data_IF_349625109020
#
_entry.id   IF_349625109020
#
_cell.length_a   1.000
_cell.length_b   1.000
_cell.length_c   1.000
_cell.angle_alpha   90.00
_cell.angle_beta   90.00
_cell.angle_gamma   90.00
#
_symmetry.space_group_name_H-M   'P 1'
#
loop_
_entity.id
_entity.type
_entity.pdbx_description
1 polymer ?
#
# COMPACT_ATOMS: atom_id res chain seq x y z
N UNK A 1 -3.77 -31.39 21.35
CA UNK A 1 -3.76 -31.29 19.13
C UNK A 1 -4.18 -29.55 18.68
N UNK A 2 -3.92 -28.93 17.96
CA UNK A 2 -4.09 -27.98 17.79
C UNK A 2 -5.20 -27.99 16.47
N UNK A 3 -6.34 -27.11 17.28
CA UNK A 3 -7.35 -27.13 16.55
C UNK A 3 -7.28 -26.66 14.70
N UNK A 4 -8.39 -27.82 14.30
CA UNK A 4 -8.67 -27.56 12.44
C UNK A 4 -9.51 -28.00 11.98
N UNK A 5 -9.68 -26.80 10.85
CA UNK A 5 -10.78 -26.90 10.26
C UNK A 5 -11.14 -27.26 8.44
N UNK A 6 -11.49 -28.15 8.63
CA UNK A 6 -11.47 -29.12 7.19
C UNK A 6 -10.01 -29.35 7.23
N UNK A 7 -9.39 -29.54 8.21
CA UNK A 7 -7.91 -30.38 8.35
C UNK A 7 -7.55 -29.46 8.38
N UNK A 8 -6.83 -28.48 8.18
CA UNK A 8 -6.29 -26.92 7.85
C UNK A 8 -6.42 -26.57 9.82
N UNK A 9 -5.11 -26.06 10.31
CA UNK A 9 -5.44 -25.24 11.32
C UNK A 9 -5.02 -23.70 11.36
N UNK A 10 -5.52 -22.74 12.18
CA UNK A 10 -5.41 -21.53 11.49
C UNK A 10 -3.92 -21.08 11.09
N UNK A 11 -2.72 -21.71 12.09
CA UNK A 11 -1.27 -21.62 11.58
C UNK A 11 -1.42 -21.63 9.69
N UNK A 12 -1.57 -23.36 9.55
CA UNK A 12 -1.45 -23.98 8.15
C UNK A 12 -2.12 -22.54 7.16
N UNK A 13 -3.56 -22.06 7.22
CA UNK A 13 -3.92 -20.93 6.92
C UNK A 13 -3.19 -19.59 6.26
N UNK A 14 -2.84 -19.17 7.50
CA UNK A 14 -1.57 -18.19 7.45
C UNK A 14 -0.56 -18.35 6.84
N UNK A 15 0.31 -19.55 7.15
CA UNK A 15 1.18 -20.05 5.73
C UNK A 15 1.00 -20.16 4.59
N UNK A 16 0.02 -20.71 3.99
CA UNK A 16 -0.73 -20.28 3.01
C UNK A 16 -1.12 -19.36 2.26
N UNK A 17 -1.66 -18.16 3.17
CA UNK A 17 -1.73 -16.80 2.42
C UNK A 17 -0.80 -16.11 2.31
N UNK A 18 0.83 -16.62 3.03
CA UNK A 18 1.87 -16.19 2.93
C UNK A 18 2.63 -16.45 1.60
N UNK A 19 2.44 -17.73 1.65
CA UNK A 19 3.20 -17.86 0.13
C UNK A 19 1.93 -17.72 -1.06
N UNK A 20 0.76 -17.40 -0.87
CA UNK A 20 -0.20 -17.26 -2.20
C UNK A 20 0.78 -15.90 -2.32
N UNK A 21 0.54 -14.52 -1.41
CA UNK A 21 1.17 -13.24 -1.47
C UNK A 21 2.56 -13.68 -2.47
N UNK A 22 3.42 -14.65 -1.87
CA UNK A 22 4.69 -14.48 -2.27
C UNK A 22 4.92 -15.17 -3.49
N UNK A 23 4.11 -15.97 -4.44
CA UNK A 23 3.96 -16.78 -5.44
C UNK A 23 3.12 -15.33 -6.64
N UNK A 24 2.33 -14.42 -6.31
CA UNK A 24 1.61 -13.38 -6.66
C UNK A 24 3.13 -12.76 -7.16
N UNK A 25 3.52 -12.60 -6.07
CA UNK A 25 5.23 -11.56 -5.76
C UNK A 25 5.82 -12.40 -7.19
N UNK A 26 6.02 -13.33 -7.34
CA UNK A 26 7.18 -14.14 -8.45
C UNK A 26 6.51 -14.01 -9.74
N UNK A 27 5.28 -15.12 -9.79
CA UNK A 27 5.00 -14.94 -11.32
C UNK A 27 3.67 -13.84 -11.91
N UNK A 28 2.96 -12.73 -10.52
CA UNK A 28 2.06 -12.44 -11.26
C UNK A 28 0.69 -12.62 -10.95
N UNK A 29 -0.03 -11.66 -10.50
CA UNK A 29 -1.55 -12.30 -10.60
C UNK A 29 -2.20 -12.85 -11.77
N UNK A 30 -1.95 -12.88 -12.83
CA UNK A 30 -2.32 -13.71 -13.75
C UNK A 30 -1.75 -15.30 -14.22
N UNK A 31 -0.78 -15.60 -13.51
CA UNK A 31 0.09 -16.76 -13.97
C UNK A 31 0.55 -17.59 -12.34
N UNK A 32 0.60 -17.17 -11.30
CA UNK A 32 0.74 -17.71 -10.07
C UNK A 32 -0.01 -18.65 -10.15
N UNK A 33 -1.20 -18.98 -10.14
CA UNK A 33 -2.24 -20.06 -9.75
C UNK A 33 -1.53 -21.69 -10.30
N UNK A 34 -0.55 -22.38 -10.59
CA UNK A 34 -0.25 -23.44 -10.88
C UNK A 34 0.81 -23.83 -9.88
N UNK A 35 1.37 -22.55 -9.64
CA UNK A 35 2.66 -22.50 -8.43
C UNK A 35 1.75 -23.15 -7.12
N UNK A 36 0.54 -22.15 -6.77
CA UNK A 36 -0.32 -22.21 -5.91
C UNK A 36 -0.68 -23.61 -5.57
N UNK A 37 -1.14 -24.33 -6.42
CA UNK A 37 -1.86 -25.76 -6.90
C UNK A 37 -0.92 -26.68 -6.23
N UNK A 38 0.45 -26.57 -7.00
CA UNK A 38 1.50 -27.32 -6.42
C UNK A 38 2.08 -26.95 -5.03
N UNK A 39 2.00 -26.02 -4.36
CA UNK A 39 2.08 -26.29 -3.30
C UNK A 39 1.38 -26.52 -2.28
N UNK A 40 -0.39 -26.60 -2.29
CA UNK A 40 -1.02 -26.83 -1.65
C UNK A 40 -1.12 -28.65 -1.85
N UNK A 41 -0.84 -28.60 -3.15
CA UNK A 41 -0.48 -30.70 -2.81
C UNK A 41 0.49 -31.09 -2.26
N UNK A 42 1.49 -30.24 -2.06
CA UNK A 42 2.71 -30.71 -0.79
C UNK A 42 2.16 -30.76 0.43
N UNK A 43 1.50 -29.57 0.55
CA UNK A 43 1.00 -29.28 2.00
C UNK A 43 -0.28 -30.90 2.38
N UNK A 44 -0.77 -31.67 1.19
CA UNK A 44 -1.86 -32.36 0.91
C UNK A 44 -2.89 -32.07 1.44
N UNK A 45 -3.25 -30.65 0.79
CA UNK A 45 -4.23 -30.10 0.58
C UNK A 45 -4.87 -29.79 -1.05
N UNK A 46 -5.96 -28.70 -1.40
CA UNK A 46 -6.40 -28.53 -2.73
C UNK A 46 -6.86 -27.00 -2.68
N UNK A 47 -7.02 -26.54 -3.84
CA UNK A 47 -7.38 -24.99 -3.48
C UNK A 47 -9.04 -24.63 -2.92
N UNK A 48 -9.67 -25.90 -3.08
CA UNK A 48 -11.51 -25.55 -2.93
C UNK A 48 -11.29 -26.45 -1.70
N UNK A 49 -10.52 -26.91 -0.85
CA UNK A 49 -10.51 -27.40 0.34
C UNK A 49 -9.75 -26.27 1.26
N UNK A 50 -8.99 -25.58 0.87
CA UNK A 50 -8.27 -24.21 1.71
C UNK A 50 -8.88 -23.51 1.49
N UNK A 51 -9.87 -23.33 0.24
CA UNK A 51 -11.10 -22.07 0.10
C UNK A 51 -12.07 -22.55 1.15
N UNK A 52 -12.45 -23.68 1.45
CA UNK A 52 -13.39 -24.02 2.55
C UNK A 52 -13.33 -23.83 4.14
N UNK A 53 -12.00 -23.70 4.60
CA UNK A 53 -11.02 -23.86 5.65
C UNK A 53 -10.91 -22.49 5.73
N UNK A 54 -10.38 -21.78 5.18
CA UNK A 54 -10.31 -20.26 5.05
C UNK A 54 -11.69 -19.75 5.13
N UNK A 55 -12.49 -19.83 4.99
CA UNK A 55 -13.74 -19.23 4.55
C UNK A 55 -14.55 -19.52 6.39
N UNK A 56 -14.43 -20.77 6.39
CA UNK A 56 -15.28 -20.97 8.08
C UNK A 56 -14.07 -20.68 9.30
N UNK A 57 -12.51 -20.21 9.00
CA UNK A 57 -11.93 -19.99 9.88
C UNK A 57 -12.13 -18.53 10.10
N UNK A 58 -12.04 -17.81 8.88
CA UNK A 58 -12.69 -16.45 8.87
C UNK A 58 -14.33 -16.12 9.57
N UNK A 59 -15.19 -16.75 9.31
CA UNK A 59 -16.19 -16.88 9.22
C UNK A 59 -16.31 -17.19 11.09
N UNK A 60 -15.53 -17.43 12.00
CA UNK A 60 -15.17 -17.57 13.08
C UNK A 60 -14.51 -16.85 13.69
N UNK A 61 -13.34 -16.23 13.05
CA UNK A 61 -12.32 -14.90 13.60
C UNK A 61 -13.86 -13.92 13.61
N UNK A 62 -14.19 -13.40 12.35
CA UNK A 62 -15.65 -12.28 12.35
C UNK A 62 -16.79 -12.67 13.84
N UNK A 63 -16.94 -14.13 14.11
CA UNK A 63 -18.23 -14.44 14.83
C UNK A 63 -17.35 -14.18 16.78
N UNK A 64 -15.39 -13.68 17.24
CA UNK A 64 -15.35 -13.76 18.39
C UNK A 64 -14.99 -12.41 19.04
N UNK A 65 -16.02 -12.03 19.80
CA UNK A 65 -16.03 -10.96 20.32
C UNK A 65 -14.59 -10.45 21.20
N UNK A 66 -13.72 -11.31 21.53
CA UNK A 66 -12.81 -11.23 22.07
C UNK A 66 -11.74 -10.39 21.25
N UNK A 67 -11.42 -10.71 19.69
CA UNK A 67 -10.95 -10.61 18.50
C UNK A 67 -9.15 -10.95 18.80
N UNK A 68 -9.36 -12.27 19.76
CA UNK A 68 -7.95 -13.28 19.96
C UNK A 68 -7.70 -13.76 19.01
N UNK A 69 -8.95 -14.80 18.13
CA UNK A 69 -8.50 -15.26 16.74
C UNK A 69 -7.33 -14.44 15.72
N UNK A 70 -8.65 -13.40 15.77
CA UNK A 70 -7.65 -12.45 14.79
C UNK A 70 -6.23 -12.08 15.09
N UNK A 71 -5.77 -12.03 16.31
CA UNK A 71 -4.67 -11.05 17.01
C UNK A 71 -3.73 -12.69 16.20
N UNK A 72 -4.19 -13.83 17.18
CA UNK A 72 -3.52 -14.92 16.48
C UNK A 72 -2.81 -15.10 15.36
N UNK A 73 -3.89 -15.21 14.14
CA UNK A 73 -4.25 -15.40 13.21
C UNK A 73 -2.61 -14.64 12.74
N UNK A 74 -2.79 -13.22 12.90
CA UNK A 74 -2.28 -12.11 12.28
C UNK A 74 -0.57 -12.43 13.04
N UNK A 75 -0.44 -13.18 14.15
CA UNK A 75 1.34 -13.49 14.19
C UNK A 75 1.30 -14.54 13.42
N UNK A 76 0.73 -15.21 13.36
CA UNK A 76 1.43 -16.48 12.13
C UNK A 76 1.70 -15.85 10.90
N UNK A 77 0.31 -14.84 10.26
CA UNK A 77 0.83 -14.53 9.38
C UNK A 77 1.98 -13.53 9.16
N UNK A 78 2.38 -12.70 10.26
CA UNK A 78 3.52 -12.25 10.15
C UNK A 78 4.85 -12.88 10.22
N UNK A 79 5.03 -14.35 10.83
CA UNK A 79 6.03 -14.76 11.04
C UNK A 79 6.22 -16.02 9.66
N UNK A 80 5.07 -16.17 9.43
CA UNK A 80 5.24 -17.23 7.55
C UNK A 80 5.88 -16.07 6.92
N UNK A 81 4.86 -14.78 6.69
CA UNK A 81 5.36 -13.32 5.54
C UNK A 81 6.79 -12.99 5.96
N UNK A 82 7.44 -12.73 7.25
CA UNK A 82 8.93 -12.93 7.03
C UNK A 82 9.83 -13.45 7.01
N UNK A 83 9.50 -14.58 6.85
CA UNK A 83 10.17 -16.10 6.81
C UNK A 83 10.05 -16.04 5.24
N UNK A 84 9.19 -16.24 4.51
CA UNK A 84 9.08 -15.96 2.73
C UNK A 84 9.64 -15.46 2.29
N UNK A 85 9.84 -13.72 3.04
CA UNK A 85 10.35 -12.46 2.44
C UNK A 85 12.20 -12.58 2.81
N UNK A 86 12.56 -13.20 3.80
CA UNK A 86 13.98 -13.06 4.61
C UNK A 86 14.57 -14.23 4.54
N UNK A 87 14.16 -15.42 3.28
CA UNK A 87 14.94 -16.74 3.23
C UNK A 87 16.36 -16.14 2.49
N UNK A 88 15.74 -15.62 1.58
CA UNK A 88 17.92 -15.38 1.30
C UNK A 88 18.33 -13.64 1.81
N UNK A 89 17.94 -13.41 2.73
CA UNK A 89 18.34 -12.18 3.50
C UNK A 89 19.08 -13.17 4.35
N UNK A 90 20.71 -12.72 4.01
CA UNK A 90 21.76 -13.04 5.06
C UNK A 90 21.59 -12.95 6.51
N UNK A 91 21.79 -13.68 7.39
CA UNK A 91 21.46 -13.82 8.93
C UNK A 91 22.52 -12.81 9.45
N UNK A 92 21.99 -11.82 9.86
CA UNK A 92 23.46 -10.44 10.07
C UNK A 92 23.25 -10.57 12.27
N UNK A 93 22.71 -11.39 12.50
CA UNK A 93 22.73 -11.52 14.21
C UNK A 93 24.16 -11.76 14.96
N UNK A 94 25.33 -12.59 13.84
CA UNK A 94 26.44 -12.74 14.80
C UNK A 94 27.47 -11.60 13.67
N UNK A 95 26.15 -11.05 13.02
CA UNK A 95 27.84 -9.52 12.76
C UNK A 95 28.10 -9.00 13.68
N UNK A 96 29.19 -8.22 13.86
CA UNK A 96 29.56 -7.73 14.84
C UNK A 96 29.82 -6.32 14.38
N UNK A 97 29.53 -5.28 15.24
CA UNK A 97 30.18 -3.98 14.81
C UNK A 97 31.17 -3.30 16.35
N UNK A 98 32.14 -3.17 16.38
CA UNK A 98 33.02 -2.54 17.54
C UNK A 98 33.14 -3.86 18.83
N UNK A 99 32.64 -5.19 18.00
CA UNK A 99 33.07 -6.53 18.81
C UNK A 99 31.85 -6.60 19.21
N UNK A 100 30.74 -5.67 18.91
CA UNK A 100 28.86 -6.05 19.41
C UNK A 100 28.09 -6.99 18.56
N UNK A 101 28.02 -8.08 18.81
CA UNK A 101 26.67 -8.55 17.70
C UNK A 101 25.58 -7.81 17.61
N UNK A 102 25.21 -7.81 16.19
CA UNK A 102 23.49 -7.63 16.18
C UNK A 102 22.54 -8.52 17.46
N UNK A 103 22.76 -9.39 18.03
CA UNK A 103 21.94 -10.13 18.48
C UNK A 103 22.29 -9.57 20.16
N UNK A 104 23.74 -9.53 20.41
CA UNK A 104 24.11 -9.22 21.25
C UNK A 104 23.92 -7.73 21.86
N UNK A 105 23.29 -6.28 21.02
CA UNK A 105 22.88 -5.22 20.27
C UNK A 105 21.57 -4.95 20.99
N UNK A 106 20.92 -5.93 20.43
CA UNK A 106 18.98 -6.34 20.59
C UNK A 106 18.76 -6.37 22.02
N UNK A 107 20.13 -7.81 22.29
CA UNK A 107 19.18 -7.80 23.74
C UNK A 107 19.64 -7.02 24.84
N UNK A 108 20.77 -5.95 24.78
CA UNK A 108 21.02 -5.52 26.20
C UNK A 108 19.73 -4.35 25.46
N UNK A 109 19.85 -3.85 24.22
CA UNK A 109 18.59 -2.66 24.28
C UNK A 109 17.37 -3.27 25.17
N UNK A 110 16.89 -4.47 24.39
CA UNK A 110 15.43 -4.88 25.02
C UNK A 110 15.58 -4.61 26.85
N UNK A 111 16.38 -5.26 26.95
CA UNK A 111 16.09 -5.32 28.93
C UNK A 111 16.60 -3.88 29.21
N UNK A 112 17.42 -3.54 28.50
CA UNK A 112 17.39 -1.86 29.21
C UNK A 112 15.86 -0.72 28.78
N UNK A 113 15.65 -1.41 27.75
CA UNK A 113 13.94 -0.81 27.77
C UNK A 113 12.86 -1.50 29.02
N UNK A 114 13.22 -2.52 29.38
CA UNK A 114 12.71 -3.28 30.39
C UNK A 114 12.72 -2.70 31.75
N UNK A 115 13.72 -1.70 31.63
CA UNK A 115 14.02 -0.77 33.21
C UNK A 115 15.49 -0.65 33.74
N UNK A 116 16.26 -2.18 33.01
CA UNK A 116 17.43 -2.71 33.64
C UNK A 116 18.75 -1.69 33.52
N UNK A 117 19.14 -1.71 34.28
CA UNK A 117 20.52 -0.87 34.40
C UNK A 117 21.32 -1.22 32.76
N UNK A 118 21.59 0.15 32.24
CA UNK A 118 22.12 -0.27 30.83
C UNK A 118 23.33 -0.57 30.58
N UNK A 119 24.26 0.52 31.97
CA UNK A 119 25.59 -0.34 32.24
C UNK A 119 25.99 -0.99 32.87
N UNK A 120 25.29 -1.81 33.76
CA UNK A 120 25.35 -3.29 33.98
C UNK A 120 25.09 -4.36 33.13
N UNK A 121 23.97 -4.13 32.41
CA UNK A 121 23.90 -4.91 31.35
C UNK A 121 25.34 -5.21 29.95
N UNK A 122 26.03 -3.86 29.90
CA UNK A 122 26.67 -3.91 29.42
C UNK A 122 27.86 -4.59 29.84
N UNK A 123 27.99 -4.22 31.14
CA UNK A 123 29.75 -5.13 32.03
C UNK A 123 29.19 -6.23 31.78
N UNK A 124 27.78 -7.05 32.21
CA UNK A 124 27.65 -8.48 32.06
C UNK A 124 27.90 -9.35 30.42
N UNK A 125 27.93 -8.78 29.68
CA UNK A 125 28.60 -8.93 28.17
C UNK A 125 30.38 -8.89 27.86
N UNK A 126 31.01 -8.32 29.28
CA UNK A 126 32.54 -8.18 29.10
C UNK A 126 32.52 -7.46 28.46
N UNK A 127 32.01 -6.15 28.05
CA UNK A 127 31.91 -5.16 27.05
C UNK A 127 32.15 -4.04 28.22
N UNK A 128 33.67 -2.72 27.72
CA UNK A 128 33.61 -1.65 28.64
C UNK A 128 32.51 -0.72 27.89
N UNK A 129 32.54 0.59 28.65
CA UNK A 129 31.23 1.84 28.49
C UNK A 129 31.63 2.28 27.11
N UNK A 130 33.20 2.52 26.96
CA UNK A 130 33.22 3.41 25.46
C UNK A 130 33.22 2.41 24.22
N UNK A 131 33.96 1.11 24.49
CA UNK A 131 32.89 0.24 23.30
C UNK A 131 31.90 0.33 23.19
N UNK A 132 31.07 -0.02 24.36
CA UNK A 132 29.68 0.06 24.05
C UNK A 132 28.94 1.59 23.00
N UNK A 133 29.27 2.53 23.25
CA UNK A 133 29.10 3.79 23.00
C UNK A 133 29.61 3.65 21.44
N UNK A 134 30.70 3.32 20.88
CA UNK A 134 31.13 3.29 19.81
C UNK A 134 30.24 2.08 19.17
N UNK A 135 29.80 0.78 19.56
CA UNK A 135 29.00 -0.13 18.98
C UNK A 135 28.00 0.09 18.52
N UNK A 136 27.52 1.26 19.50
CA UNK A 136 25.70 1.70 19.48
C UNK A 136 25.74 2.72 18.16
N UNK A 137 26.79 3.43 18.13
CA UNK A 137 27.13 4.50 17.10
C UNK A 137 27.36 3.95 15.78
N UNK A 138 27.67 2.58 15.51
CA UNK A 138 28.39 1.96 14.22
C UNK A 138 27.23 0.91 14.32
N UNK A 139 25.80 0.56 14.63
CA UNK A 139 24.27 0.33 14.55
C UNK A 139 23.97 1.33 14.08
N UNK A 140 23.69 1.73 14.69
CA UNK A 140 22.78 3.24 14.09
C UNK A 140 23.38 3.60 12.77
N UNK A 141 24.55 4.00 12.33
CA UNK A 141 25.18 4.46 11.37
C UNK A 141 24.65 2.83 10.11
N UNK A 142 24.78 1.86 10.40
CA UNK A 142 24.72 0.35 9.43
C UNK A 142 23.28 0.59 9.40
N UNK A 143 22.26 0.72 10.40
CA UNK A 143 20.92 0.62 10.50
C UNK A 143 20.90 2.02 9.27
N UNK A 144 20.93 2.65 9.78
CA UNK A 144 20.76 4.71 9.03
C UNK A 144 20.68 4.28 7.13
N UNK A 145 22.10 3.45 7.21
CA UNK A 145 21.76 3.14 5.80
C UNK A 145 21.87 2.04 5.18
N UNK A 146 20.88 1.32 5.56
CA UNK A 146 20.15 0.09 5.52
C UNK A 146 18.82 0.62 4.90
N UNK A 147 19.07 1.19 3.27
CA UNK A 147 17.66 1.50 2.27
C UNK A 147 16.43 0.55 2.44
N UNK A 148 17.43 -0.64 2.56
CA UNK A 148 16.45 -1.95 2.53
C UNK A 148 15.82 -2.40 3.47
N UNK A 149 16.28 -1.82 4.43
CA UNK A 149 15.73 -2.32 5.88
C UNK A 149 16.00 -3.62 6.37
N UNK A 150 16.87 -4.28 5.74
CA UNK A 150 17.12 -5.80 6.03
C UNK A 150 17.68 -6.19 7.15
N UNK A 151 18.61 -5.01 7.61
CA UNK A 151 19.60 -5.09 8.97
C UNK A 151 18.15 -4.68 10.42
N UNK A 152 17.84 -3.24 9.77
CA UNK A 152 16.77 -2.77 10.98
C UNK A 152 15.51 -3.72 10.70
N UNK A 153 14.89 -4.61 9.91
CA UNK A 153 13.99 -5.79 10.37
C UNK A 153 14.47 -6.93 11.58
N UNK A 154 15.38 -7.78 11.13
CA UNK A 154 16.48 -8.81 11.90
C UNK A 154 17.06 -8.07 13.26
N UNK A 155 17.34 -6.53 13.59
CA UNK A 155 17.65 -6.00 14.70
C UNK A 155 15.79 -5.89 15.75
N UNK A 156 14.89 -6.08 14.59
CA UNK A 156 13.16 -5.30 15.43
C UNK A 156 12.89 -6.90 15.88
N UNK A 157 13.49 -8.10 14.98
CA UNK A 157 12.86 -9.27 15.61
C UNK A 157 14.28 -9.93 16.68
N UNK A 158 14.97 -9.37 16.65
CA UNK A 158 15.75 -9.51 18.10
C UNK A 158 15.53 -9.03 18.95
N UNK A 159 14.70 -7.89 18.85
CA UNK A 159 14.63 -6.84 20.29
C UNK A 159 12.92 -7.35 20.40
N UNK A 160 12.48 -7.92 19.46
CA UNK A 160 10.85 -8.76 19.82
C UNK A 160 11.19 -9.75 20.57
N UNK A 161 12.21 -10.98 20.06
CA UNK A 161 12.75 -11.76 20.75
C UNK A 161 13.10 -11.69 22.40
N UNK A 162 13.43 -10.97 23.09
CA UNK A 162 14.16 -10.53 24.11
C UNK A 162 13.66 -9.43 25.21
N UNK A 163 12.43 -9.12 24.14
CA UNK A 163 11.71 -8.47 25.41
C UNK A 163 10.51 -9.41 25.75
N UNK A 164 10.49 -9.27 26.91
CA UNK A 164 9.10 -10.29 27.85
C UNK A 164 8.10 -9.65 27.46
N UNK A 165 7.50 -10.27 27.14
CA UNK A 165 6.00 -10.21 27.11
C UNK A 165 5.43 -9.95 25.87
N UNK A 166 6.55 -9.31 25.03
CA UNK A 166 6.65 -8.41 23.59
C UNK A 166 5.06 -8.97 22.75
N UNK A 167 5.21 -10.90 22.76
CA UNK A 167 4.65 -11.05 21.74
C UNK A 167 3.00 -11.64 22.21
N UNK A 168 2.55 -11.72 23.55
CA UNK A 168 1.39 -11.39 24.25
C UNK A 168 0.85 -10.05 24.46
N UNK A 169 1.74 -8.82 24.12
CA UNK A 169 1.51 -7.33 24.55
C UNK A 169 0.70 -7.32 23.27
N UNK A 170 1.62 -7.58 21.62
CA UNK A 170 1.13 -6.86 20.37
C UNK A 170 -0.12 -8.17 20.61
N UNK A 171 -0.53 -9.26 20.82
CA UNK A 171 -1.46 -10.18 20.41
C UNK A 171 -2.65 -9.41 21.21
N UNK A 172 -3.04 -9.16 22.46
CA UNK A 172 -3.42 -8.23 23.52
C UNK A 172 -3.88 -6.85 22.71
N UNK A 173 -3.20 -6.14 21.86
CA UNK A 173 -3.12 -4.91 21.18
C UNK A 173 -3.93 -5.39 19.87
N UNK A 174 -3.41 -6.18 19.21
CA UNK A 174 -4.78 -6.55 18.36
C UNK A 174 -5.94 -7.15 18.56
N UNK A 175 -6.14 -7.66 19.51
CA UNK A 175 -7.51 -8.45 19.75
C UNK A 175 -7.92 -7.38 20.13
N UNK A 176 -7.22 -6.06 21.12
CA UNK A 176 -8.60 -5.60 21.83
C UNK A 176 -9.00 -3.99 20.72
N UNK A 177 -8.15 -4.09 19.53
CA UNK A 177 -8.66 -3.05 18.17
C UNK A 177 -10.14 -4.17 17.49
N UNK A 178 -9.97 -5.58 17.51
CA UNK A 178 -10.74 -6.08 16.97
C UNK A 178 -12.30 -6.54 17.58
N UNK A 179 -11.93 -6.04 19.31
CA UNK A 179 -13.10 -6.57 20.20
C UNK A 179 -13.41 -5.07 19.96
N UNK A 180 -12.68 -3.88 19.69
CA UNK A 180 -12.91 -2.48 19.47
C UNK A 180 -14.28 -2.79 18.24
N UNK A 181 -13.73 -2.86 17.12
CA UNK A 181 -14.41 -2.98 15.66
C UNK A 181 -15.76 -3.82 16.05
N UNK A 182 -15.63 -5.11 16.73
CA UNK A 182 -17.02 -6.03 17.05
C UNK A 182 -17.69 -5.56 17.72
N UNK A 183 -17.49 -5.09 18.49
CA UNK A 183 -18.68 -3.98 19.59
C UNK A 183 -18.63 -2.69 19.16
N UNK A 184 -18.82 -1.76 17.95
CA UNK A 184 -19.08 -1.14 17.29
C UNK A 184 -19.62 -1.59 16.21
N UNK A 185 -20.07 -2.49 15.74
CA UNK A 185 -20.27 -3.38 14.84
C UNK A 185 -21.72 -3.94 15.47
N UNK A 186 -21.72 -4.01 16.60
CA UNK A 186 -22.74 -5.21 17.35
C UNK A 186 -24.05 -3.93 17.69
N UNK A 187 -23.27 -2.62 18.66
CA UNK A 187 -23.83 -1.38 18.78
C UNK A 187 -24.85 -0.73 17.59
N UNK A 188 -24.82 -1.45 16.16
CA UNK A 188 -25.06 -0.56 14.87
C UNK A 188 -24.10 0.94 14.83
N UNK A 189 -23.31 0.58 14.33
CA UNK A 189 -22.36 1.77 14.16
C UNK A 189 -23.50 3.20 13.58
N UNK A 190 -23.75 3.78 14.43
CA UNK A 190 -24.64 4.92 13.96
C UNK A 190 -23.99 5.69 12.27
N UNK A 191 -24.69 5.98 11.17
CA UNK A 191 -24.32 6.51 10.49
C UNK A 191 -23.75 7.73 11.13
N UNK A 192 -22.56 7.75 11.56
CA UNK A 192 -22.31 9.20 11.32
C UNK A 192 -22.01 10.27 10.14
N UNK A 193 -22.99 10.62 10.11
CA UNK A 193 -23.50 11.48 9.06
C UNK A 193 -21.52 11.79 8.40
N UNK A 194 -21.11 11.28 7.64
CA UNK A 194 -20.08 11.99 6.98
C UNK A 194 -19.88 13.23 6.56
N UNK A 195 -19.03 14.09 7.13
CA UNK A 195 -19.14 15.03 7.20
C UNK A 195 -19.06 15.79 5.13
N UNK A 196 -20.34 16.05 4.76
CA UNK A 196 -20.40 15.98 3.38
C UNK A 196 -19.00 16.68 2.47
N UNK A 197 -18.64 16.26 1.78
CA UNK A 197 -17.47 16.76 1.37
C UNK A 197 -17.66 17.71 0.09
N UNK A 198 -17.99 19.02 0.19
CA UNK A 198 -18.56 20.19 -0.67
C UNK A 198 -17.81 20.37 -1.49
N UNK A 199 -18.41 20.91 -2.59
CA UNK A 199 -17.60 22.03 -3.91
C UNK A 199 -16.88 23.02 -3.32
N UNK A 200 -16.84 23.72 -1.86
CA UNK A 200 -16.15 24.36 -1.45
C UNK A 200 -15.01 23.96 -0.70
N UNK A 201 -15.12 22.74 -0.25
CA UNK A 201 -14.17 21.95 -0.09
C UNK A 201 -12.84 22.01 -1.19
N UNK A 202 -13.64 21.46 -2.22
CA UNK A 202 -12.96 20.98 -3.53
C UNK A 202 -12.21 22.14 -3.72
N UNK A 203 -12.56 23.38 -3.70
CA UNK A 203 -12.21 24.39 -4.71
C UNK A 203 -11.08 25.01 -3.84
N UNK A 204 -11.22 24.95 -2.03
CA UNK A 204 -10.14 25.02 -0.85
C UNK A 204 -8.78 24.42 -1.26
N UNK A 205 -9.21 22.75 -1.38
CA UNK A 205 -8.82 21.80 -1.28
C UNK A 205 -7.32 21.73 -3.27
N UNK A 206 -8.14 22.04 -3.81
CA UNK A 206 -6.88 22.67 -4.86
C UNK A 206 -5.72 23.48 -4.83
N UNK A 207 -5.86 24.63 -4.08
CA UNK A 207 -5.03 25.26 -3.26
C UNK A 207 -4.04 25.09 -2.03
N UNK A 208 -4.49 23.59 -1.58
CA UNK A 208 -3.54 23.02 -0.75
C UNK A 208 -2.35 22.91 -1.23
N UNK A 209 -1.15 23.07 -0.22
CA UNK A 209 0.81 23.18 -0.60
C UNK A 209 0.78 21.81 -0.54
N UNK A 210 -0.02 20.34 -0.17
CA UNK A 210 0.48 19.25 -0.33
C UNK A 210 -0.24 19.09 -1.87
N UNK A 211 1.28 17.93 -2.78
CA UNK A 211 0.54 17.75 -3.81
C UNK A 211 -0.73 16.68 -4.31
N UNK A 212 -0.74 16.01 -3.31
CA UNK A 212 -1.75 15.17 -3.40
C UNK A 212 -3.14 15.52 -3.14
N UNK A 213 -3.05 16.45 -1.81
CA UNK A 213 -4.10 17.22 -1.48
C UNK A 213 -5.14 17.35 -2.83
N UNK A 214 -4.16 18.66 -3.32
CA UNK A 214 -5.20 18.87 -4.37
C UNK A 214 -4.89 18.40 -5.97
N UNK A 215 -4.09 17.60 -5.90
CA UNK A 215 -4.77 16.31 -7.03
C UNK A 215 -5.98 15.90 -7.32
N UNK A 216 -6.34 15.23 -5.48
CA UNK A 216 -7.84 14.44 -4.94
C UNK A 216 -8.37 15.47 -5.18
N UNK A 217 -8.60 16.50 -4.50
CA UNK A 217 -9.64 17.90 -4.74
C UNK A 217 -10.07 18.26 -6.28
N UNK A 218 -8.63 17.70 -7.70
CA UNK A 218 -8.73 18.50 -8.83
C UNK A 218 -9.81 17.20 -9.74
N UNK A 219 -9.54 15.94 -8.82
CA UNK A 219 -10.57 14.63 -9.80
C UNK A 219 -12.03 15.26 -9.19
N UNK A 220 -12.24 15.35 -7.67
CA UNK A 220 -13.58 15.35 -7.22
C UNK A 220 -14.42 16.37 -8.52
N UNK A 221 -13.62 17.88 -8.62
CA UNK A 221 -13.54 19.07 -9.62
C UNK A 221 -13.75 18.21 -10.91
N UNK A 222 -13.33 17.38 -11.28
CA UNK A 222 -13.52 16.98 -12.77
C UNK A 222 -14.98 15.61 -12.42
N UNK A 223 -15.24 14.95 -11.29
CA UNK A 223 -16.17 14.62 -11.27
C UNK A 223 -17.58 15.31 -11.13
N UNK A 224 -17.38 16.68 -10.47
CA UNK A 224 -18.49 17.57 -10.45
C UNK A 224 -18.57 18.43 -11.66
N UNK A 225 -18.29 18.09 -12.38
CA UNK A 225 -18.11 18.90 -13.97
C UNK A 225 -18.63 17.87 -14.81
N UNK A 226 -18.64 16.52 -14.57
CA UNK A 226 -19.51 15.57 -15.46
C UNK A 226 -20.74 15.40 -15.24
N UNK A 227 -20.81 15.61 -14.22
CA UNK A 227 -22.75 15.26 -13.64
C UNK A 227 -23.00 17.03 -13.26
N UNK A 228 -22.44 17.98 -13.41
CA UNK A 228 -22.94 19.12 -12.91
C UNK A 228 -23.03 20.34 -13.79
N UNK A 229 -23.96 21.49 -13.52
CA UNK A 229 -24.18 22.63 -14.84
C UNK A 229 -23.23 23.31 -15.30
N UNK A 230 -22.72 22.77 -16.59
CA UNK A 230 -21.57 23.04 -16.98
C UNK A 230 -21.90 24.99 -17.69
N UNK A 231 -22.69 25.38 -17.53
CA UNK A 231 -23.21 26.76 -17.52
C UNK A 231 -22.23 27.53 -15.91
N UNK A 232 -22.33 27.29 -14.75
CA UNK A 232 -22.22 27.89 -13.62
C UNK A 232 -20.41 28.43 -13.92
N UNK A 233 -20.51 29.52 -13.58
CA UNK A 233 -19.25 30.56 -13.61
C UNK A 233 -18.25 29.62 -12.44
N UNK A 234 -18.43 29.44 -11.56
CA UNK A 234 -18.06 28.72 -10.60
C UNK A 234 -17.36 27.65 -11.04
N UNK A 235 -18.04 26.40 -10.88
CA UNK A 235 -17.79 25.10 -11.82
C UNK A 235 -16.92 25.01 -12.73
N UNK A 236 -17.08 26.15 -14.02
CA UNK A 236 -15.74 26.24 -15.25
C UNK A 236 -14.47 26.48 -14.82
N UNK A 237 -14.29 27.66 -14.05
CA UNK A 237 -13.06 28.51 -13.54
C UNK A 237 -12.54 26.86 -12.64
N UNK A 238 -13.40 26.22 -11.75
CA UNK A 238 -12.62 25.18 -11.15
C UNK A 238 -11.99 23.82 -11.75
N UNK A 239 -13.14 23.79 -13.30
CA UNK A 239 -12.79 22.96 -14.12
C UNK A 239 -11.16 23.10 -14.78
N UNK A 240 -11.69 24.48 -14.91
CA UNK A 240 -10.38 24.95 -15.59
C UNK A 240 -9.17 24.64 -15.00
N UNK A 241 -9.23 25.20 -13.42
CA UNK A 241 -7.52 24.81 -12.62
C UNK A 241 -7.51 23.80 -12.35
N UNK A 242 -8.78 22.22 -12.12
CA UNK A 242 -8.43 21.09 -12.33
C UNK A 242 -7.67 20.56 -13.32
N UNK A 243 -7.82 21.01 -14.52
CA UNK A 243 -7.02 20.25 -15.37
C UNK A 243 -6.08 20.95 -15.35
N UNK A 244 -5.48 22.24 -15.16
CA UNK A 244 -4.09 23.21 -15.02
C UNK A 244 -2.90 21.79 -13.87
N UNK A 245 -3.96 21.38 -13.21
CA UNK A 245 -3.42 20.20 -11.75
C UNK A 245 -2.89 19.13 -12.54
N UNK A 246 -3.93 18.46 -13.13
CA UNK A 246 -4.12 17.45 -14.12
C UNK A 246 -2.55 17.23 -14.86
N UNK A 247 -2.69 18.08 -15.64
CA UNK A 247 -1.11 18.25 -16.25
C UNK A 247 -0.27 18.66 -15.50
N UNK A 248 0.44 19.31 -14.49
CA UNK A 248 1.00 19.32 -13.15
C UNK A 248 1.47 17.67 -12.92
N UNK A 249 0.14 17.10 -12.34
CA UNK A 249 0.23 15.94 -11.62
C UNK A 249 0.74 14.85 -12.97
N UNK A 250 0.24 14.96 -14.25
CA UNK A 250 1.12 14.18 -15.24
C UNK A 250 2.61 14.38 -15.52
N UNK A 251 3.10 15.91 -14.99
CA UNK A 251 4.44 16.11 -14.86
C UNK A 251 5.57 15.39 -14.15
N UNK A 252 4.58 15.43 -12.70
CA UNK A 252 5.22 14.83 -11.31
C UNK A 252 4.64 13.76 -11.08
N UNK A 253 4.07 12.43 -11.69
CA UNK A 253 3.60 11.77 -10.82
C UNK A 253 4.89 10.63 -10.11
N UNK A 254 5.96 10.56 -11.30
CA UNK A 254 7.10 10.13 -10.48
C UNK A 254 7.47 10.02 -9.54
N UNK A 255 7.15 11.44 -8.78
CA UNK A 255 7.29 11.55 -7.61
C UNK A 255 6.57 11.24 -6.52
N UNK A 256 5.37 11.00 -6.65
CA UNK A 256 4.04 11.13 -6.00
C UNK A 256 3.27 9.82 -6.16
N UNK A 257 3.23 9.68 -7.00
CA UNK A 257 2.06 8.71 -7.12
C UNK A 257 1.53 8.52 -8.61
N UNK A 258 1.20 6.95 -9.56
CA UNK A 258 0.86 6.66 -10.34
C UNK A 258 -0.36 6.72 -11.09
N UNK A 259 -1.58 6.53 -9.80
CA UNK A 259 -2.75 6.44 -10.10
C UNK A 259 -3.39 7.55 -9.94
N UNK A 260 -3.43 8.60 -9.09
CA UNK A 260 -4.19 9.33 -9.40
C UNK A 260 -3.43 10.46 -10.96
N UNK A 261 -2.41 9.84 -11.72
CA UNK A 261 -2.04 10.41 -13.05
C UNK A 261 -3.09 9.66 -13.90
N UNK A 262 -3.51 8.54 -13.86
CA UNK A 262 -4.66 7.49 -14.47
C UNK A 262 -5.64 8.21 -14.61
N UNK A 263 -6.14 8.44 -13.41
CA UNK A 263 -7.15 9.37 -13.14
C UNK A 263 -7.36 10.93 -13.68
N UNK A 264 -6.46 11.04 -13.55
CA UNK A 264 -6.40 13.17 -13.63
C UNK A 264 -5.98 12.99 -15.81
N UNK A 265 -5.25 11.64 -16.21
CA UNK A 265 -5.34 11.62 -17.50
C UNK A 265 -6.42 11.75 -18.16
N UNK A 266 -7.57 10.26 -17.21
CA UNK A 266 -8.98 10.66 -18.16
C UNK A 266 -9.63 11.76 -18.06
N UNK A 267 -9.57 11.82 -17.09
CA UNK A 267 -10.31 13.84 -16.20
C UNK A 267 -9.49 14.63 -17.49
N UNK A 268 -8.82 14.83 -18.16
CA UNK A 268 -8.42 15.84 -19.21
C UNK A 268 -9.19 15.44 -20.20
N UNK A 269 -9.00 14.29 -21.13
CA UNK A 269 -9.68 13.60 -21.83
C UNK A 269 -11.19 14.16 -21.64
N UNK A 270 -11.97 13.87 -20.77
CA UNK A 270 -13.22 14.46 -20.56
C UNK A 270 -13.60 15.58 -20.38
N UNK A 271 -12.26 16.63 -19.86
CA UNK A 271 -12.87 17.92 -20.06
C UNK A 271 -12.67 18.33 -21.76
N UNK A 272 -11.50 17.52 -22.02
CA UNK A 272 -11.51 17.85 -23.71
C UNK A 272 -12.52 17.72 -24.54
N UNK A 273 -13.22 16.14 -24.35
CA UNK A 273 -14.72 16.13 -25.20
C UNK A 273 -15.91 16.63 -24.46
N UNK A 274 -15.85 17.20 -23.76
CA UNK A 274 -17.20 18.40 -23.01
C UNK A 274 -16.89 19.90 -23.88
N UNK A 275 -15.38 20.05 -24.21
CA UNK A 275 -15.53 21.17 -24.96
C UNK A 275 -15.33 22.50 -23.62
N UNK A 276 -14.46 22.19 -23.19
CA UNK A 276 -13.27 22.89 -22.11
C UNK A 276 -12.39 23.53 -22.56
N UNK A 277 -11.92 22.86 -23.64
CA UNK A 277 -10.57 23.11 -24.03
C UNK A 277 -11.26 23.78 -25.32
N UNK A 278 -9.84 24.33 -25.83
CA UNK A 278 -9.91 24.92 -27.42
C UNK A 278 -9.21 24.08 -28.28
N UNK A 279 -9.62 23.54 -29.47
CA UNK A 279 -9.26 22.29 -30.46
C UNK A 279 -6.84 22.62 -30.35
N UNK A 280 -7.04 23.96 -30.29
CA UNK A 280 -5.38 23.97 -30.19
C UNK A 280 -4.76 23.62 -29.05
N UNK A 281 -6.02 23.63 -27.84
CA UNK A 281 -4.90 23.27 -26.67
C UNK A 281 -5.15 21.91 -26.51
N UNK A 282 -5.83 20.96 -27.08
CA UNK A 282 -6.36 19.50 -27.23
C UNK A 282 -4.81 19.32 -27.66
N UNK A 283 -3.79 19.70 -28.34
CA UNK A 283 -2.91 19.08 -28.94
C UNK A 283 -1.46 19.33 -27.86
N UNK A 284 -1.47 20.10 -27.30
CA UNK A 284 -0.57 20.62 -25.86
C UNK A 284 -0.89 19.55 -25.13
N UNK A 285 -2.63 19.16 -24.68
CA UNK A 285 -2.72 18.06 -23.77
C UNK A 285 -2.17 16.60 -23.92
N UNK A 286 -2.37 16.38 -25.11
CA UNK A 286 -2.09 14.54 -25.95
C UNK A 286 -0.36 15.26 -26.15
N UNK A 287 0.41 16.17 -25.81
CA UNK A 287 1.34 16.31 -25.63
C UNK A 287 1.93 16.00 -24.78
N UNK A 288 1.21 16.31 -23.44
CA UNK A 288 1.20 16.41 -22.19
C UNK A 288 1.35 14.22 -21.66
N UNK A 289 0.61 14.04 -22.19
CA UNK A 289 -0.44 13.12 -22.40
C UNK A 289 0.79 11.92 -22.88
N UNK A 290 0.97 12.10 -23.83
CA UNK A 290 2.32 11.79 -24.44
C UNK A 290 3.58 11.15 -23.85
N UNK A 291 4.32 12.50 -23.11
CA UNK A 291 5.22 12.45 -22.26
C UNK A 291 5.56 12.14 -21.01
N UNK A 292 4.18 12.31 -20.54
CA UNK A 292 3.79 10.92 -19.39
C UNK A 292 4.13 9.44 -19.46
N UNK A 293 3.30 9.33 -20.61
CA UNK A 293 3.23 7.72 -21.02
C UNK A 293 4.98 7.34 -21.37
N UNK A 294 5.79 8.03 -22.07
CA UNK A 294 7.12 8.01 -22.38
C UNK A 294 8.08 7.96 -20.95
N UNK A 295 7.46 9.02 -20.32
CA UNK A 295 8.39 8.48 -19.26
C UNK A 295 7.91 7.27 -18.55
N UNK A 296 6.46 7.08 -18.22
CA UNK A 296 5.91 5.79 -17.83
C UNK A 296 6.96 5.05 -17.58
N UNK A 297 7.09 4.29 -19.23
CA UNK A 297 7.68 3.35 -20.04
C UNK A 297 8.99 3.40 -19.75
N UNK A 298 9.79 4.16 -19.61
CA UNK A 298 11.44 4.62 -19.09
C UNK A 298 11.37 3.81 -17.35
N UNK A 299 10.20 4.36 -16.78
CA UNK A 299 10.45 4.19 -15.17
C UNK A 299 9.87 2.34 -15.18
N UNK A 300 8.91 1.96 -15.58
CA UNK A 300 8.48 0.75 -15.97
C UNK A 300 9.95 -0.41 -16.27
N UNK A 301 10.56 -0.40 -17.33
CA UNK A 301 12.17 -0.48 -17.68
C UNK A 301 13.34 -0.40 -16.55
N UNK A 302 13.75 0.77 -15.71
CA UNK A 302 14.23 0.58 -14.79
C UNK A 302 13.78 0.22 -13.40
N UNK A 303 12.95 -0.13 -13.47
CA UNK A 303 12.20 -1.11 -12.20
C UNK A 303 11.92 -2.35 -12.17
N UNK A 304 12.12 -2.57 -14.13
CA UNK A 304 12.05 -4.14 -14.51
C UNK A 304 13.54 -4.77 -14.53
N UNK A 305 14.24 -3.99 -14.84
CA UNK A 305 15.88 -4.13 -14.65
C UNK A 305 16.09 -4.44 -13.15
N UNK A 306 15.99 -3.59 -12.49
CA UNK A 306 16.15 -3.67 -11.34
C UNK A 306 15.40 -5.08 -10.24
N UNK A 307 14.26 -5.18 -10.83
CA UNK A 307 13.75 -6.99 -10.61
C UNK A 307 14.46 -8.28 -10.83
N UNK A 308 15.08 -7.78 -12.47
CA UNK A 308 15.46 -9.39 -12.81
C UNK A 308 16.47 -10.36 -12.04
N UNK A 309 17.54 -9.30 -11.12
CA UNK A 309 18.56 -9.97 -10.86
C UNK A 309 17.91 -10.29 -9.16
N UNK A 310 16.59 -10.24 -8.78
CA UNK A 310 16.13 -10.73 -7.45
C UNK A 310 14.77 -11.74 -7.36
N UNK A 311 14.49 -11.64 -9.06
CA UNK A 311 13.02 -12.57 -9.38
C UNK A 311 12.82 -13.83 -8.34
N UNK A 312 13.92 -14.30 -8.62
CA UNK A 312 14.22 -15.50 -7.89
C UNK A 312 14.48 -15.81 -6.42
N UNK A 313 14.56 -14.49 -5.69
CA UNK A 313 14.89 -14.64 -3.78
C UNK A 313 13.80 -13.79 -3.41
N UNK A 314 14.05 -14.63 -2.13
CA UNK A 314 13.08 -14.01 -0.72
C UNK A 314 13.94 -13.51 -0.51
N UNK A 315 13.20 -11.91 -0.81
CA UNK A 315 13.59 -10.54 -0.47
C UNK A 315 12.68 -9.57 -0.10
N UNK A 316 12.66 -8.86 0.38
CA UNK A 316 10.83 -7.41 0.79
C UNK A 316 10.91 -6.66 -0.87
N UNK A 317 12.19 -6.08 -1.32
CA UNK A 317 12.60 -5.26 -2.11
C UNK A 317 11.68 -5.96 -3.36
N UNK A 318 11.29 -7.19 -3.17
CA UNK A 318 10.36 -7.89 -4.88
C UNK A 318 9.38 -7.44 -4.91
N UNK A 319 8.51 -7.50 -3.69
CA UNK A 319 7.29 -6.74 -4.04
C UNK A 319 7.14 -5.55 -4.19
N UNK A 320 7.66 -4.32 -3.57
CA UNK A 320 7.74 -3.08 -3.87
C UNK A 320 8.16 -2.88 -5.20
N UNK A 321 8.85 -3.44 -5.81
CA UNK A 321 9.84 -3.53 -7.26
C UNK A 321 8.53 -3.79 -8.66
N UNK A 322 8.03 -5.02 -7.61
CA UNK A 322 6.71 -5.78 -8.40
C UNK A 322 5.50 -4.84 -8.48
N UNK A 323 5.11 -4.19 -7.20
CA UNK A 323 4.11 -2.96 -7.06
C UNK A 323 4.32 -1.75 -8.07
N UNK A 324 5.02 -1.54 -7.98
CA UNK A 324 5.88 -0.37 -8.94
C UNK A 324 5.59 -1.15 -10.37
N UNK A 325 6.29 -1.61 -10.69
CA UNK A 325 6.25 -2.98 -12.12
C UNK A 325 4.29 -2.98 -13.11
N UNK A 326 3.38 -3.30 -11.86
CA UNK A 326 2.39 -3.17 -12.25
C UNK A 326 1.54 -1.99 -12.08
N UNK A 327 2.12 -0.64 -11.36
CA UNK A 327 1.16 0.32 -11.28
C UNK A 327 1.46 1.17 -12.55
N UNK A 328 2.68 0.96 -12.98
CA UNK A 328 3.69 1.89 -13.97
C UNK A 328 3.03 0.50 -15.21
N UNK A 329 2.68 -0.80 -15.16
CA UNK A 329 2.20 -1.02 -16.70
C UNK A 329 0.69 -0.97 -16.91
N UNK A 330 -0.04 -0.66 -15.88
CA UNK A 330 -1.35 -0.03 -15.57
C UNK A 330 -1.54 1.62 -16.27
N UNK A 331 -0.91 2.50 -16.05
CA UNK A 331 -0.42 3.83 -16.57
C UNK A 331 0.06 3.80 -17.67
N UNK A 332 1.14 2.45 -18.23
CA UNK A 332 1.09 2.69 -19.89
C UNK A 332 -0.10 2.18 -21.01
N UNK A 333 -0.76 1.44 -19.89
CA UNK A 333 -2.18 0.72 -20.99
C UNK A 333 -3.32 1.60 -20.97
N UNK A 334 -3.51 2.78 -19.74
CA UNK A 334 -4.62 3.48 -19.33
C UNK A 334 -3.93 4.77 -20.56
N UNK A 335 -2.60 5.22 -20.63
CA UNK A 335 -2.12 6.48 -21.23
C UNK A 335 -2.28 6.58 -22.83
N UNK A 336 -1.92 5.01 -23.11
CA UNK A 336 -1.82 4.40 -24.36
C UNK A 336 -3.46 4.12 -24.74
N UNK A 337 -4.29 3.85 -24.34
CA UNK A 337 -5.64 3.75 -24.57
C UNK A 337 -5.99 4.70 -24.66
N UNK A 338 -5.98 6.06 -24.16
CA UNK A 338 -6.21 7.21 -24.29
C UNK A 338 -6.05 8.46 -25.30
N UNK A 339 -4.38 7.63 -25.71
CA UNK A 339 -4.01 8.01 -27.02
C UNK A 339 -4.35 8.02 -27.80
N UNK A 340 -4.97 6.39 -28.19
CA UNK A 340 -5.16 6.00 -29.21
C UNK A 340 -7.00 6.44 -30.04
N UNK A 341 -7.50 6.47 -28.76
CA UNK A 341 -8.47 7.33 -28.97
C UNK A 341 -8.68 9.07 -28.63
N UNK A 342 -7.79 9.68 -28.63
CA UNK A 342 -8.01 10.95 -28.34
C UNK A 342 -8.01 12.08 -29.65
N UNK A 343 -7.90 11.72 -30.89
CA UNK A 343 -8.49 13.11 -32.18
C UNK A 343 -10.27 12.54 -32.02
N UNK A 344 -10.68 11.63 -31.50
CA UNK A 344 -12.21 11.67 -31.41
C UNK A 344 -12.99 12.23 -30.52
N UNK A 345 -11.91 12.25 -29.33
CA UNK A 345 -12.60 13.44 -28.16
C UNK A 345 -12.34 14.88 -28.75
N UNK A 346 -11.33 15.61 -29.49
CA UNK A 346 -11.94 16.91 -30.32
C UNK A 346 -13.07 17.08 -30.47
N UNK A 347 -13.92 18.26 -29.97
CA UNK A 347 -15.22 18.50 -30.94
C UNK A 347 -15.08 19.38 -32.12
N UNK A 348 -15.64 19.11 -33.21
CA UNK A 348 -15.72 19.24 -34.33
C UNK A 348 -15.96 20.82 -34.34
N UNK A 349 -15.15 21.82 -35.19
CA UNK A 349 -15.68 23.11 -35.06
C UNK A 349 -17.27 23.35 -35.63
N UNK A 350 -17.69 22.47 -36.30
CA UNK A 350 -19.04 22.46 -37.13
C UNK A 350 -19.64 22.41 -36.09
N UNK A 351 -19.96 21.29 -34.97
CA UNK A 351 -20.97 21.15 -33.72
C UNK A 351 -21.08 22.08 -33.12
N UNK A 352 -19.84 22.95 -32.74
CA UNK A 352 -20.03 24.45 -31.55
C UNK A 352 -21.25 25.39 -31.96
N UNK A 353 -21.39 25.06 -33.10
CA UNK A 353 -23.27 25.89 -33.34
C UNK A 353 -24.58 25.21 -33.50
N UNK A 354 -24.51 24.59 -32.30
CA UNK A 354 -25.66 24.06 -32.20
C UNK A 354 -26.12 23.88 -30.97
N UNK A 355 -26.98 24.80 -30.02
CA UNK A 355 -27.06 25.05 -28.77
C UNK A 355 -27.86 23.06 -28.47
N UNK A 356 -27.39 22.17 -28.02
CA UNK A 356 -27.54 21.00 -27.71
C UNK A 356 -28.57 21.04 -27.06
N UNK A 357 -30.06 20.23 -27.73
CA UNK A 357 -30.87 19.92 -27.37
C UNK A 357 -30.74 19.01 -26.08
N UNK A 358 -30.46 19.34 -24.91
CA UNK A 358 -30.80 18.50 -23.58
C UNK A 358 -31.44 16.72 -23.79
N UNK A 359 -30.25 15.85 -23.99
CA UNK A 359 -30.73 14.61 -24.37
C UNK A 359 -30.84 14.27 -22.35
N UNK A 360 -32.06 14.05 -21.87
CA UNK A 360 -32.38 13.87 -20.64
C UNK A 360 -31.55 11.97 -20.69
N UNK A 361 -30.10 11.76 -20.23
CA UNK A 361 -30.20 10.52 -19.67
C UNK A 361 -30.75 10.03 -18.58
N UNK A 362 -31.29 8.09 -18.38
CA UNK A 362 -31.34 8.05 -17.56
C UNK A 362 -30.35 7.80 -16.20
N UNK A 363 -30.46 7.69 -15.02
CA UNK A 363 -29.61 7.64 -13.89
C UNK A 363 -28.45 6.38 -14.50
N UNK A 364 -27.83 6.54 -14.90
CA UNK A 364 -26.30 5.55 -14.46
C UNK A 364 -25.83 5.52 -13.15
N UNK A 365 -26.29 4.02 -12.67
CA UNK A 365 -25.92 3.91 -10.72
C UNK A 365 -24.34 3.38 -11.49
N UNK A 366 -23.21 4.35 -11.21
CA UNK A 366 -21.69 3.77 -11.41
C UNK A 366 -21.69 3.59 -9.47
N UNK A 367 -21.44 2.16 -9.40
CA UNK A 367 -20.98 1.93 -8.23
C UNK A 367 -19.26 2.36 -8.30
N UNK A 368 -18.97 3.06 -7.22
CA UNK A 368 -17.79 3.52 -6.87
C UNK A 368 -17.10 2.23 -6.27
N UNK A 369 -15.78 1.53 -6.89
CA UNK A 369 -15.13 0.59 -6.40
C UNK A 369 -14.98 1.20 -4.78
N UNK A 370 -15.56 0.49 -4.04
CA UNK A 370 -15.17 0.62 -2.24
C UNK A 370 -13.54 0.03 -2.53
N UNK A 371 -12.55 0.69 -2.59
CA UNK A 371 -11.16 0.38 -2.26
C UNK A 371 -11.11 0.74 -0.61
N UNK A 372 -11.51 -0.36 0.19
CA UNK A 372 -11.04 -0.52 1.91
C UNK A 372 -9.61 -0.31 1.61
N UNK A 373 -8.83 0.22 1.39
CA UNK A 373 -7.40 0.59 1.40
C UNK A 373 -7.18 1.02 3.12
N UNK A 374 -8.00 0.60 4.04
CA UNK A 374 -7.92 0.44 5.09
C UNK A 374 -8.08 -1.09 5.70
N UNK A 375 -7.28 -1.80 5.39
CA UNK A 375 -6.68 -3.00 5.56
C UNK A 375 -6.18 -2.99 6.87
N UNK A 376 -5.86 -4.46 7.51
CA UNK A 376 -5.41 -5.01 8.61
C UNK A 376 -4.06 -4.04 8.89
N UNK A 377 -3.53 -3.76 7.85
CA UNK A 377 -2.08 -2.90 7.54
C UNK A 377 -2.19 -1.72 8.12
N UNK A 378 -3.23 -0.88 7.64
CA UNK A 378 -3.46 0.51 8.28
C UNK A 378 -4.27 0.46 9.23
N UNK A 379 -4.10 -0.80 10.41
CA UNK A 379 -4.69 -1.18 11.52
C UNK A 379 -3.35 -0.99 12.46
N UNK A 380 -2.25 -1.99 11.81
CA UNK A 380 -1.07 -2.03 11.98
C UNK A 380 -0.14 -0.98 12.36
N UNK A 381 -0.51 0.06 11.20
CA UNK A 381 0.49 1.34 10.94
C UNK A 381 0.25 2.03 12.03
N UNK A 382 -1.00 2.45 12.96
CA UNK A 382 -1.86 3.25 14.01
C UNK A 382 -1.55 2.50 15.40
N UNK A 383 -0.43 1.64 15.46
CA UNK A 383 0.30 0.82 16.53
C UNK A 383 0.95 1.80 16.99
N UNK A 384 1.20 2.20 18.47
CA UNK A 384 2.28 3.38 18.62
C UNK A 384 3.77 2.61 19.25
N UNK A 385 3.94 1.38 18.95
CA UNK A 385 5.27 0.24 18.17
C UNK A 385 5.45 0.00 17.35
N UNK A 386 4.70 -0.52 16.56
CA UNK A 386 4.57 -1.23 15.54
C UNK A 386 4.17 0.21 14.62
N UNK A 387 3.51 0.63 14.31
CA UNK A 387 3.09 1.45 13.44
C UNK A 387 4.57 2.47 13.18
N UNK A 388 5.35 3.28 14.05
CA UNK A 388 6.65 3.46 13.51
C UNK A 388 7.76 2.89 12.59
N UNK A 389 6.97 1.13 13.23
CA UNK A 389 8.30 0.09 12.52
C UNK A 389 8.06 0.34 11.12
N UNK A 390 7.10 -0.08 10.62
CA UNK A 390 5.92 -0.28 9.81
C UNK A 390 5.68 0.94 8.71
N UNK A 391 6.25 2.34 9.22
CA UNK A 391 6.23 3.35 8.47
C UNK A 391 7.57 3.59 7.78
N UNK A 392 8.71 3.03 8.70
CA UNK A 392 10.04 2.66 8.81
C UNK A 392 10.40 1.99 7.84
N UNK A 393 9.56 1.08 7.50
CA UNK A 393 9.50 -0.48 6.22
C UNK A 393 9.04 0.08 5.20
N UNK A 394 7.89 1.12 5.17
CA UNK A 394 7.39 1.77 3.67
C UNK A 394 6.03 0.43 3.52
N UNK A 395 5.69 -0.03 4.41
CA UNK A 395 4.63 -1.19 4.67
C UNK A 395 3.58 0.11 5.04
#
# INVERSE_FOLDING_TARGET
MSEQIYGLTLQDCAEIMAQDTALRAEHGEAAYGPWLDAYLAQKGTDQNTWAHAWNAWWTRMESDPSGQLHAQFATYQQQATMAAHFADVPDASQDAKEGVTLDMYARIMARAAGGQDMQALVAQEGLDWAQWQRAQTAWNTAMGADVNHHLTTQYGQLYAKYTPGFQQQMQGQVAGIMAGHYAQREAGIPDEEEPEYTFDDMVREMEDPNPRTRWTAAHHVANQWDIGDKDDPALHAAAGRAGELAQECLERFDDITVSEAEALASDLRMFLSDGLYAAEHAEDLKGDVARALHRGQERLQVHQAAFEPIRGKAVPEKIKLQSAIQDYTSLIETLSDLLEGWDDAVPDEDDRRSPAASFGGGPSTAMAPSSSEGGFLDILKKLPIIGPLLKLLGL
#
